data_IF_373053203877
#
_entry.id   IF_373053203877
#
_cell.length_a   1.000
_cell.length_b   1.000
_cell.length_c   1.000
_cell.angle_alpha   90.00
_cell.angle_beta   90.00
_cell.angle_gamma   90.00
#
_symmetry.space_group_name_H-M   'P 1'
#
loop_
_entity.id
_entity.type
_entity.pdbx_description
1 polymer ?
#
# COMPACT_ATOMS: atom_id res chain seq x y z
N UNK A 1 -14.83 -10.19 2.91
CA UNK A 1 -13.67 -9.06 3.10
C UNK A 1 -12.27 -9.09 3.95
N UNK A 2 -12.39 -9.73 5.32
CA UNK A 2 -11.72 -9.83 6.51
C UNK A 2 -10.35 -9.90 5.88
N UNK A 3 -10.27 -11.13 5.52
CA UNK A 3 -9.15 -11.90 4.61
C UNK A 3 -8.54 -11.11 3.91
N UNK A 4 -9.48 -10.53 2.34
CA UNK A 4 -9.22 -9.70 1.64
C UNK A 4 -8.23 -8.72 2.20
N UNK A 5 -8.73 -8.02 2.94
CA UNK A 5 -8.00 -6.63 3.46
C UNK A 5 -7.05 -6.88 4.60
N UNK A 6 -7.01 -7.59 5.19
CA UNK A 6 -5.19 -8.71 5.69
C UNK A 6 -4.76 -9.05 4.46
N UNK A 7 -4.72 -9.75 3.51
CA UNK A 7 -4.42 -9.86 2.45
C UNK A 7 -3.75 -8.56 1.84
N UNK A 8 -3.98 -7.30 1.48
CA UNK A 8 -3.89 -6.18 0.90
C UNK A 8 -2.78 -5.76 1.86
N UNK A 9 -3.03 -5.42 3.39
CA UNK A 9 -2.21 -4.87 4.31
C UNK A 9 -0.52 -5.46 4.19
N UNK A 10 -0.73 -6.90 4.17
CA UNK A 10 0.61 -8.11 4.09
C UNK A 10 0.88 -7.86 2.58
N UNK A 11 0.29 -7.81 1.94
CA UNK A 11 1.04 -7.75 0.49
C UNK A 11 1.64 -6.14 -0.21
N UNK A 12 1.11 -4.83 0.55
CA UNK A 12 1.42 -3.37 0.39
C UNK A 12 2.76 -4.00 1.68
N UNK A 13 2.95 -4.08 2.83
CA UNK A 13 3.79 -3.95 3.40
C UNK A 13 5.17 -4.99 2.69
N UNK A 14 5.01 -6.06 2.49
CA UNK A 14 5.59 -6.98 1.64
C UNK A 14 6.29 -5.83 0.05
N UNK A 15 5.58 -5.18 -0.25
CA UNK A 15 5.73 -4.82 -1.74
C UNK A 15 6.94 -3.91 -1.37
N UNK A 16 6.49 -3.21 -0.34
CA UNK A 16 7.62 -1.65 0.09
C UNK A 16 8.93 -2.45 0.87
N UNK A 17 8.65 -3.31 1.53
CA UNK A 17 9.78 -3.54 2.10
C UNK A 17 10.79 -3.88 1.11
N UNK A 18 10.14 -5.15 -0.10
CA UNK A 18 11.33 -5.50 -0.99
C UNK A 18 11.75 -4.63 -1.61
N UNK A 19 10.63 -3.43 -2.04
CA UNK A 19 12.02 -2.12 -2.60
C UNK A 19 12.72 -1.06 -2.24
N UNK A 20 12.73 -1.13 -0.65
CA UNK A 20 13.71 -0.30 0.18
C UNK A 20 14.41 -1.05 0.47
N UNK A 21 14.24 -2.69 0.69
CA UNK A 21 15.35 -3.60 1.35
C UNK A 21 15.67 -4.43 -0.06
N UNK A 22 15.99 -3.82 -1.31
CA UNK A 22 16.34 -4.76 -2.36
C UNK A 22 17.44 -5.47 -2.44
N UNK A 23 18.36 -5.78 -1.46
CA UNK A 23 19.72 -6.38 -1.32
C UNK A 23 19.21 -7.56 -0.11
N UNK A 24 19.50 -8.60 -0.51
CA UNK A 24 18.94 -9.56 0.67
C UNK A 24 20.39 -9.98 1.91
N UNK A 25 21.82 -9.70 1.30
CA UNK A 25 23.11 -9.58 1.75
C UNK A 25 24.06 -8.74 2.19
N UNK A 26 23.39 -7.43 1.65
CA UNK A 26 24.43 -6.20 1.48
C UNK A 26 23.51 -4.98 2.00
N UNK A 27 23.51 -4.93 3.40
CA UNK A 27 22.49 -4.10 4.56
C UNK A 27 23.14 -2.03 3.62
N UNK A 28 24.00 -2.32 3.71
CA UNK A 28 24.82 -1.10 3.28
C UNK A 28 23.80 -0.22 2.25
N UNK A 29 23.31 -1.58 1.17
CA UNK A 29 22.63 -1.18 0.16
C UNK A 29 21.38 -0.65 0.52
N UNK A 30 20.70 -0.53 1.23
CA UNK A 30 19.12 -0.96 1.94
C UNK A 30 18.64 0.52 2.06
N UNK A 31 17.58 1.09 1.51
CA UNK A 31 16.88 2.73 1.76
C UNK A 31 15.95 2.42 3.23
N UNK A 32 16.47 2.63 4.13
CA UNK A 32 16.46 2.71 5.24
C UNK A 32 14.99 3.77 5.54
N UNK A 33 15.79 4.89 5.73
CA UNK A 33 15.13 6.20 5.71
C UNK A 33 13.71 6.51 4.29
N UNK A 34 14.38 5.77 3.21
CA UNK A 34 12.78 5.60 2.26
C UNK A 34 11.53 4.74 2.98
N UNK A 35 11.81 3.68 3.41
CA UNK A 35 10.98 2.79 4.56
C UNK A 35 10.32 3.40 5.64
N UNK A 36 11.09 4.18 6.39
CA UNK A 36 11.07 4.88 7.63
C UNK A 36 10.03 6.16 7.37
N UNK A 37 10.47 6.59 6.43
CA UNK A 37 9.54 7.83 5.62
C UNK A 37 7.99 7.18 5.63
N UNK A 38 8.07 6.09 4.39
CA UNK A 38 6.52 5.63 4.04
C UNK A 38 5.69 5.20 4.80
N UNK A 39 6.29 4.31 5.52
CA UNK A 39 5.50 3.30 6.66
C UNK A 39 5.08 4.51 8.10
N UNK A 40 5.56 5.76 8.14
CA UNK A 40 5.64 6.99 8.89
C UNK A 40 4.02 7.42 9.23
N UNK A 41 3.61 7.14 10.76
CA UNK A 41 2.21 7.88 10.81
C UNK A 41 1.11 6.56 10.83
N UNK A 42 1.17 5.83 9.90
CA UNK A 42 0.48 4.89 10.00
C UNK A 42 0.85 3.45 10.24
N UNK A 43 1.73 3.16 10.54
CA UNK A 43 2.22 1.72 11.32
C UNK A 43 3.20 1.95 11.73
N UNK A 44 4.52 2.90 11.78
CA UNK A 44 5.69 2.83 12.49
C UNK A 44 5.86 4.35 13.69
N UNK A 45 6.50 4.48 14.22
CA UNK A 45 6.97 5.56 14.51
C UNK A 45 8.39 6.05 14.29
N UNK A 46 8.76 7.19 14.33
CA UNK A 46 10.13 7.72 14.08
C UNK A 46 11.30 7.00 14.47
N UNK A 47 10.99 6.01 16.04
CA UNK A 47 12.17 5.32 16.12
C UNK A 47 12.39 3.85 16.27
N UNK A 48 11.36 3.72 15.10
CA UNK A 48 11.30 2.14 14.67
C UNK A 48 12.44 1.30 13.72
N UNK A 49 13.01 2.39 13.29
CA UNK A 49 14.15 1.90 12.51
C UNK A 49 15.16 2.16 13.33
N UNK A 50 15.54 2.46 14.07
CA UNK A 50 17.16 3.03 14.71
C UNK A 50 17.66 1.81 15.12
N UNK A 51 18.41 0.96 14.07
CA UNK A 51 19.09 -0.23 14.66
C UNK A 51 20.57 0.12 14.46
N UNK A 52 21.13 -0.48 15.38
CA UNK A 52 22.67 -0.51 15.41
C UNK A 52 23.08 -1.16 14.28
N UNK A 53 24.75 -0.92 14.57
CA UNK A 53 25.33 -1.28 13.27
C UNK A 53 25.43 -3.04 13.42
N UNK A 54 25.50 -3.43 14.41
CA UNK A 54 25.21 -4.88 15.06
C UNK A 54 23.98 -5.59 14.81
N UNK A 55 22.94 -4.67 14.94
CA UNK A 55 21.46 -5.29 14.68
C UNK A 55 21.67 -5.18 13.07
N UNK A 56 21.78 -4.62 12.35
CA UNK A 56 22.00 -4.29 11.02
C UNK A 56 22.59 -5.90 10.31
N UNK A 57 24.00 -5.91 10.74
CA UNK A 57 24.52 -7.18 10.66
C UNK A 57 23.95 -8.38 10.86
N UNK A 58 22.85 -8.01 11.65
CA UNK A 58 22.15 -9.76 12.32
C UNK A 58 20.17 -10.09 11.22
N UNK A 59 19.85 -8.56 10.80
CA UNK A 59 18.86 -8.76 10.65
C UNK A 59 18.47 -9.01 8.71
N UNK A 60 17.43 -9.76 8.81
CA UNK A 60 17.37 -9.59 7.23
C UNK A 60 15.33 -9.36 6.89
N UNK A 61 15.93 -9.10 5.62
CA UNK A 61 14.55 -8.38 4.92
C UNK A 61 13.36 -8.83 5.06
N UNK A 62 13.35 -10.35 5.23
CA UNK A 62 11.98 -10.78 5.80
C UNK A 62 11.98 -10.78 6.99
N UNK A 63 12.64 -10.11 8.16
CA UNK A 63 12.27 -10.53 9.06
C UNK A 63 11.83 -9.14 9.78
N UNK A 64 12.23 -7.88 8.73
CA UNK A 64 11.72 -6.57 9.12
C UNK A 64 10.24 -6.83 8.58
N UNK A 65 9.81 -7.41 7.45
CA UNK A 65 8.69 -7.75 6.40
C UNK A 65 7.65 -8.47 7.24
N UNK A 66 8.02 -9.58 7.79
CA UNK A 66 7.28 -10.21 9.48
C UNK A 66 7.16 -9.24 10.55
N UNK A 67 7.94 -8.56 11.00
CA UNK A 67 7.74 -7.59 12.33
C UNK A 67 6.73 -6.76 11.90
N UNK A 68 6.77 -6.35 10.69
CA UNK A 68 5.93 -4.76 10.04
C UNK A 68 4.62 -5.65 9.76
N UNK A 69 4.01 -6.48 9.26
CA UNK A 69 3.00 -7.52 8.95
C UNK A 69 2.44 -7.93 9.95
N UNK A 70 3.50 -8.26 11.26
CA UNK A 70 2.44 -8.50 12.40
C UNK A 70 1.96 -7.72 13.61
N UNK A 71 2.49 -6.75 13.23
CA UNK A 71 2.57 -5.26 13.59
C UNK A 71 1.34 -4.42 12.98
N UNK A 72 0.57 -4.34 11.59
CA UNK A 72 0.25 -3.95 11.00
C UNK A 72 -1.34 -5.08 11.04
N UNK A 73 -1.08 -5.84 11.57
CA UNK A 73 -1.80 -7.33 12.09
C UNK A 73 -2.56 -7.08 13.54
N UNK A 74 -1.89 -6.51 14.64
CA UNK A 74 -2.34 -6.09 15.92
C UNK A 74 -2.90 -4.95 15.44
N UNK A 75 -2.57 -3.74 15.23
CA UNK A 75 -3.64 -2.38 14.90
C UNK A 75 -4.49 -2.60 14.34
N UNK A 76 -4.82 -3.84 13.40
CA UNK A 76 -5.62 -3.94 12.94
C UNK A 76 -6.87 -4.83 13.55
N UNK A 77 -6.62 -5.92 14.87
CA UNK A 77 -7.48 -6.42 15.54
C UNK A 77 -7.77 -4.98 16.53
N UNK A 78 -6.51 -4.68 17.15
CA UNK A 78 -7.20 -3.54 18.04
C UNK A 78 -8.22 -2.38 17.51
N UNK A 79 -8.01 -2.49 16.55
CA UNK A 79 -9.15 -1.35 15.89
C UNK A 79 -10.95 -2.45 15.37
N UNK A 80 -10.72 -3.65 15.67
CA UNK A 80 -11.72 -4.26 15.09
C UNK A 80 -12.22 -4.55 16.88
N UNK A 81 -11.73 -4.46 18.02
CA UNK A 81 -12.24 -4.60 19.16
C UNK A 81 -12.72 -3.30 19.18
N UNK A 82 -12.38 -2.36 19.49
CA UNK A 82 -12.57 -0.78 19.35
C UNK A 82 -14.04 -0.56 18.60
N UNK A 83 -13.79 -0.93 17.59
CA UNK A 83 -15.35 -0.26 16.38
C UNK A 83 -16.57 -1.97 16.81
N UNK A 84 -16.11 -3.14 17.11
CA UNK A 84 -17.00 -4.21 16.93
C UNK A 84 -16.98 -4.74 15.51
N UNK A 85 -16.52 -6.34 15.61
CA UNK A 85 -16.72 -6.89 14.27
C UNK A 85 -17.76 -6.20 13.08
N UNK A 86 -18.86 -6.33 13.24
CA UNK A 86 -19.91 -5.92 12.78
C UNK A 86 -19.51 -4.48 11.97
N UNK A 87 -19.40 -3.38 13.04
CA UNK A 87 -19.03 -2.02 12.71
C UNK A 87 -17.68 -2.35 11.97
N UNK A 88 -16.75 -3.37 12.03
CA UNK A 88 -15.25 -3.36 11.22
C UNK A 88 -15.87 -3.60 9.95
N UNK A 89 -16.68 -4.62 9.53
CA UNK A 89 -17.07 -4.82 8.58
C UNK A 89 -17.89 -4.12 7.46
N UNK A 90 -18.51 -3.08 7.93
CA UNK A 90 -18.72 -2.25 7.25
C UNK A 90 -18.00 -0.83 7.32
N UNK A 91 -17.36 -0.76 7.83
CA UNK A 91 -16.03 0.28 7.37
C UNK A 91 -14.87 -0.56 6.53
N UNK A 92 -14.65 -1.36 6.32
CA UNK A 92 -13.71 -2.49 5.47
C UNK A 92 -14.77 -2.33 4.01
N UNK A 93 -16.15 -2.28 4.07
CA UNK A 93 -16.54 -2.41 2.82
C UNK A 93 -16.45 -0.96 2.26
N UNK A 94 -16.72 -0.13 2.83
CA UNK A 94 -16.59 1.61 2.47
C UNK A 94 -15.57 2.05 1.89
N UNK A 95 -14.43 1.50 3.30
CA UNK A 95 -12.98 1.85 3.03
C UNK A 95 -12.83 1.21 0.98
N UNK A 96 -13.02 0.18 1.27
CA UNK A 96 -13.15 -0.65 -0.17
C UNK A 96 -13.27 -0.07 -1.55
N UNK A 97 -14.77 0.34 -1.42
CA UNK A 97 -15.44 0.67 -2.35
C UNK A 97 -15.21 1.92 -2.61
N UNK A 98 -14.68 2.78 -1.87
CA UNK A 98 -14.08 4.30 -1.90
C UNK A 98 -12.70 4.28 -2.69
N UNK A 99 -11.64 3.31 -2.05
CA UNK A 99 -10.87 2.87 -2.78
C UNK A 99 -10.50 2.65 -4.39
N UNK A 100 -11.84 1.83 -4.36
CA UNK A 100 -11.96 0.94 -5.95
C UNK A 100 -12.81 2.03 -6.87
N UNK A 101 -13.49 2.82 -6.41
CA UNK A 101 -14.39 3.93 -7.64
C UNK A 101 -13.51 4.98 -7.85
N UNK A 102 -12.49 5.62 -6.77
CA UNK A 102 -11.47 6.61 -7.07
C UNK A 102 -10.90 6.08 -7.77
N UNK A 103 -9.74 4.80 -7.75
CA UNK A 103 -9.10 4.23 -8.63
C UNK A 103 -9.34 4.18 -10.05
N UNK A 104 -10.87 3.49 -10.15
CA UNK A 104 -11.51 3.23 -11.35
C UNK A 104 -11.04 4.31 -12.15
N UNK A 105 -11.85 5.03 -11.52
CA UNK A 105 -12.38 6.54 -12.50
C UNK A 105 -11.01 6.83 -13.12
N UNK A 106 -10.25 7.26 -12.10
CA UNK A 106 -8.59 7.63 -12.89
C UNK A 106 -8.18 6.58 -13.59
N UNK A 107 -8.47 5.58 -13.67
CA UNK A 107 -7.89 4.41 -14.40
C UNK A 107 -8.75 4.71 -16.27
N UNK A 108 -10.11 4.90 -15.52
CA UNK A 108 -10.46 4.63 -17.38
C UNK A 108 -10.47 6.22 -18.02
N UNK A 109 -9.80 7.35 -17.31
CA UNK A 109 -9.74 8.48 -18.03
C UNK A 109 -8.15 8.14 -18.81
N UNK A 110 -6.98 7.97 -17.94
CA UNK A 110 -6.05 7.59 -18.62
C UNK A 110 -6.06 6.42 -19.52
N UNK A 111 -6.85 4.99 -19.55
CA UNK A 111 -7.02 4.65 -20.56
C UNK A 111 -7.95 5.19 -21.66
N UNK A 112 -8.40 6.05 -21.60
CA UNK A 112 -8.98 6.82 -23.07
C UNK A 112 -8.06 7.61 -23.12
N UNK A 113 -7.19 8.41 -22.26
CA UNK A 113 -5.78 9.11 -22.92
C UNK A 113 -4.73 8.11 -23.93
N UNK A 114 -4.48 7.09 -23.27
CA UNK A 114 -3.92 6.15 -24.03
C UNK A 114 -4.14 5.36 -25.12
N UNK A 115 -5.59 5.22 -25.46
CA UNK A 115 -6.31 5.01 -26.97
C UNK A 115 -6.41 5.97 -27.33
N UNK A 116 -6.38 7.16 -27.23
CA UNK A 116 -6.25 8.01 -28.30
C UNK A 116 -4.49 8.61 -28.87
N UNK A 117 -4.00 8.61 -27.75
CA UNK A 117 -2.14 8.92 -27.95
C UNK A 117 -1.61 7.23 -28.78
N UNK A 118 -2.15 5.92 -28.74
CA UNK A 118 -1.56 4.69 -29.45
C UNK A 118 -1.14 5.24 -30.71
N UNK A 119 -1.99 5.98 -31.52
CA UNK A 119 -1.67 5.99 -33.10
C UNK A 119 -0.95 6.77 -33.28
N UNK A 120 0.10 8.01 -32.22
CA UNK A 120 1.39 8.58 -32.35
C UNK A 120 2.42 7.07 -32.40
N UNK A 121 2.49 6.38 -31.64
CA UNK A 121 3.93 5.73 -31.56
C UNK A 121 3.30 4.84 -32.71
N UNK A 122 2.56 4.61 -33.45
CA UNK A 122 2.66 3.52 -34.85
C UNK A 122 3.89 4.33 -35.56
N UNK A 123 4.00 5.56 -35.69
CA UNK A 123 4.75 6.37 -36.51
C UNK A 123 6.35 5.83 -36.17
N UNK A 124 6.77 5.37 -35.16
CA UNK A 124 7.99 5.23 -34.44
C UNK A 124 8.14 3.42 -34.59
N UNK A 125 7.25 3.11 -35.79
CA UNK A 125 7.52 1.48 -36.37
C UNK A 125 7.16 0.58 -35.01
N UNK A 126 6.32 0.73 -33.82
CA UNK A 126 5.93 -0.53 -33.24
C UNK A 126 4.23 -0.47 -33.27
N UNK A 127 4.42 -2.19 -33.19
CA UNK A 127 3.29 -2.21 -33.02
C UNK A 127 1.96 -1.55 -32.39
N UNK A 128 1.34 -0.97 -32.74
CA UNK A 128 -0.03 0.17 -31.73
C UNK A 128 -0.86 -1.17 -30.88
N UNK A 129 -1.27 -2.21 -31.56
CA UNK A 129 -2.10 -2.88 -30.05
C UNK A 129 -1.51 -4.06 -29.63
N UNK A 130 0.08 -4.10 -29.74
CA UNK A 130 0.75 -4.87 -28.60
C UNK A 130 1.28 -3.41 -27.35
N UNK A 131 1.76 -2.25 -28.20
CA UNK A 131 2.11 -1.36 -27.45
C UNK A 131 0.42 -1.10 -26.46
N UNK A 132 -0.74 -1.35 -26.58
CA UNK A 132 -1.94 -1.06 -25.85
C UNK A 132 -1.73 -2.01 -25.25
N UNK A 133 -1.62 -3.42 -25.42
CA UNK A 133 -2.00 -4.24 -24.24
C UNK A 133 -0.99 -4.08 -23.20
N UNK A 134 0.44 -3.77 -23.40
CA UNK A 134 1.47 -4.02 -22.69
C UNK A 134 0.64 -2.83 -21.88
N UNK A 135 0.67 -1.71 -22.53
CA UNK A 135 0.43 -0.62 -21.25
C UNK A 135 -0.90 -0.27 -20.78
N UNK A 136 -1.72 -1.09 -21.05
CA UNK A 136 -3.11 -1.22 -20.58
C UNK A 136 -2.63 -2.22 -19.15
N UNK A 137 -1.87 -3.28 -19.41
CA UNK A 137 -1.81 -4.39 -18.33
C UNK A 137 -0.68 -3.78 -17.29
N UNK A 138 0.20 -2.74 -17.60
CA UNK A 138 1.22 -2.17 -16.69
C UNK A 138 -0.04 -0.82 -16.17
N UNK A 139 -0.80 -0.44 -16.41
CA UNK A 139 -1.77 0.54 -15.76
C UNK A 139 -2.67 -0.27 -15.05
N UNK A 140 -3.16 -1.39 -15.28
CA UNK A 140 -4.40 -1.65 -14.86
C UNK A 140 -3.72 -2.46 -13.26
N UNK A 141 -2.07 -3.34 -13.08
CA UNK A 141 -1.43 -3.63 -12.29
C UNK A 141 -1.24 -2.34 -11.07
N UNK A 142 -0.86 -1.26 -11.92
CA UNK A 142 -0.42 -0.29 -11.16
C UNK A 142 -1.81 0.38 -10.14
N UNK A 143 -3.24 0.24 -10.86
CA UNK A 143 -4.65 0.62 -10.16
C UNK A 143 -4.41 -0.72 -9.06
N UNK A 144 -4.40 -1.80 -9.38
CA UNK A 144 -4.40 -2.60 -8.34
C UNK A 144 -3.66 -2.43 -7.35
N UNK A 145 -2.30 -2.16 -7.24
CA UNK A 145 -1.69 -1.84 -6.13
C UNK A 145 -1.97 -0.57 -5.84
N UNK A 146 -2.19 0.31 -5.88
CA UNK A 146 -2.50 1.51 -5.46
C UNK A 146 -3.95 0.91 -4.98
N UNK A 147 -5.11 0.39 -5.32
CA UNK A 147 -6.32 -0.03 -4.59
C UNK A 147 -5.46 -0.20 -3.00
N UNK A 148 -4.82 -1.34 -3.68
CA UNK A 148 -4.38 -2.36 -2.10
C UNK A 148 -3.51 -1.17 -1.07
N UNK A 149 -2.57 -0.67 -1.42
CA UNK A 149 -2.26 0.24 -0.70
C UNK A 149 -2.87 1.70 -0.04
N UNK A 150 -3.97 2.21 -0.66
CA UNK A 150 -4.41 2.85 -0.07
C UNK A 150 -5.73 2.51 1.06
N UNK A 151 -6.11 1.12 0.61
CA UNK A 151 -6.79 0.67 1.57
C UNK A 151 -5.81 -0.08 3.06
N UNK A 152 -4.73 -0.46 2.80
CA UNK A 152 -4.05 -0.71 3.88
C UNK A 152 -3.46 0.68 4.90
N UNK A 153 -3.48 1.79 4.14
CA UNK A 153 -3.31 2.84 4.74
C UNK A 153 -4.66 3.35 5.64
N UNK A 154 -5.59 3.17 4.93
CA UNK A 154 -6.91 3.89 5.64
C UNK A 154 -7.58 2.61 6.59
N UNK A 155 -7.48 1.36 6.43
CA UNK A 155 -7.85 0.59 7.20
C UNK A 155 -7.09 0.44 8.65
N UNK A 156 -5.91 0.98 8.29
CA UNK A 156 -4.67 1.26 9.85
C UNK A 156 -4.88 2.30 10.02
N UNK A 157 -5.66 3.34 9.40
CA UNK A 157 -5.31 5.01 10.09
C UNK A 157 -6.41 5.41 10.73
N UNK A 158 -7.92 4.41 10.51
CA UNK A 158 -9.30 4.82 11.36
C UNK A 158 -8.85 5.19 12.26
N UNK A 159 -9.91 6.48 13.23
CA UNK A 159 -10.10 5.90 14.70
C UNK A 159 -11.57 6.77 15.31
N UNK A 160 -11.48 6.31 16.37
CA UNK A 160 -13.04 6.40 16.42
C UNK A 160 -12.99 7.88 16.75
N UNK A 161 -14.25 8.49 16.60
CA UNK A 161 -14.63 10.31 16.54
C UNK A 161 -14.97 10.19 18.47
N UNK A 162 -14.10 10.77 18.89
CA UNK A 162 -14.63 11.25 20.47
C UNK A 162 -15.30 12.61 20.75
N UNK A 163 -15.86 12.99 21.47
CA UNK A 163 -17.02 14.43 21.70
C UNK A 163 -16.05 14.98 21.84
N UNK A 164 -14.63 15.08 22.81
CA UNK A 164 -14.08 16.13 22.24
C UNK A 164 -13.27 16.34 20.87
N UNK A 165 -13.32 15.64 19.84
CA UNK A 165 -13.14 16.07 18.53
C UNK A 165 -13.81 16.62 17.39
N UNK A 166 -15.03 16.34 18.17
CA UNK A 166 -16.80 17.17 17.40
C UNK A 166 -16.61 18.29 18.48
N UNK A 167 -16.38 18.82 19.78
CA UNK A 167 -16.45 20.08 19.77
C UNK A 167 -15.26 20.89 19.36
N UNK A 168 -14.06 20.69 19.05
CA UNK A 168 -13.25 21.20 18.23
C UNK A 168 -13.46 21.53 16.62
N UNK A 169 -14.73 20.94 16.33
CA UNK A 169 -14.61 21.71 15.15
C UNK A 169 -15.99 22.62 14.93
#
# INVERSE_FOLDING_TARGET
IKDSVLKMISDTVNTHCSLYLNDPKVHDNWNLDGLKSYFLGWLTTPEDFDFTPEQLGNITPEEIAKDLTDRAYEIYEQKEEEFGSETMREIERNVLLRCVDRHWMDHIDAMDELRNGIHLRAYAQHNPIVEFRNESYDMFNAMSEAICEDTAKLMLSIKKVTEDDLKRR
#
